data_IF_148688854477
#
_entry.id   IF_148688854477
#
_cell.length_a   1.000
_cell.length_b   1.000
_cell.length_c   1.000
_cell.angle_alpha   90.00
_cell.angle_beta   90.00
_cell.angle_gamma   90.00
#
_symmetry.space_group_name_H-M   'P 1'
#
loop_
_entity.id
_entity.type
_entity.pdbx_description
1 polymer ?
#
# COMPACT_ATOMS: atom_id res chain seq x y z
N UNK A 1 39.64 13.91 20.00
CA UNK A 1 38.31 14.31 20.15
C UNK A 1 37.73 13.34 20.05
N UNK A 2 36.63 12.78 21.04
CA UNK A 2 36.37 11.47 21.55
C UNK A 2 34.43 11.79 20.88
N UNK A 3 34.20 11.05 20.25
CA UNK A 3 32.97 11.02 19.52
C UNK A 3 32.49 10.20 20.24
N UNK A 4 31.01 10.84 20.89
CA UNK A 4 30.29 10.05 21.48
C UNK A 4 29.57 9.34 20.70
N UNK A 5 29.33 8.14 21.33
CA UNK A 5 28.35 7.14 20.94
C UNK A 5 27.20 7.68 21.14
N UNK A 6 26.54 7.56 19.55
CA UNK A 6 25.12 8.08 20.17
C UNK A 6 24.29 6.90 20.85
N UNK A 7 24.22 7.47 21.80
CA UNK A 7 22.99 6.61 22.87
C UNK A 7 22.05 7.10 22.27
N UNK A 8 21.11 5.27 22.05
CA UNK A 8 19.99 5.45 22.25
C UNK A 8 19.66 6.54 22.93
N UNK A 9 18.77 7.51 23.04
CA UNK A 9 18.33 8.15 24.25
C UNK A 9 17.13 7.02 24.15
N UNK A 10 17.13 6.99 25.53
CA UNK A 10 16.41 5.94 26.38
C UNK A 10 14.94 6.73 26.56
N UNK A 11 13.85 5.63 26.57
CA UNK A 11 12.45 6.29 26.50
C UNK A 11 12.61 7.70 27.63
N UNK A 12 11.73 8.15 27.12
CA UNK A 12 11.69 9.35 28.23
C UNK A 12 10.33 8.85 29.03
N UNK A 13 10.71 8.16 30.34
CA UNK A 13 9.67 7.67 31.31
C UNK A 13 8.92 9.14 31.49
N UNK A 14 7.52 9.33 31.16
CA UNK A 14 6.83 10.13 31.72
C UNK A 14 6.11 9.49 33.06
N UNK A 15 6.03 10.27 33.91
CA UNK A 15 5.00 9.57 35.25
C UNK A 15 4.11 10.87 35.45
N UNK A 16 3.20 10.33 35.68
CA UNK A 16 2.17 11.53 36.36
C UNK A 16 2.15 11.38 37.80
N UNK A 17 1.52 12.60 38.46
CA UNK A 17 1.62 12.98 39.96
C UNK A 17 -0.07 12.77 39.84
N UNK A 18 -0.09 12.29 40.84
CA UNK A 18 -2.19 12.58 41.24
C UNK A 18 -2.75 13.74 40.80
N UNK A 19 -2.54 15.00 41.04
CA UNK A 19 -2.70 16.07 40.79
C UNK A 19 -2.97 16.02 38.95
N UNK A 20 -1.81 15.33 38.21
CA UNK A 20 -2.12 15.45 36.69
C UNK A 20 -2.77 14.29 36.84
N UNK A 21 -2.86 13.23 37.08
CA UNK A 21 -3.71 12.23 36.67
C UNK A 21 -4.93 12.70 36.82
N UNK A 22 -5.81 13.61 38.07
CA UNK A 22 -6.63 14.40 38.53
C UNK A 22 -7.09 15.17 37.52
N UNK A 23 -5.92 15.70 36.64
CA UNK A 23 -6.35 16.89 35.73
C UNK A 23 -6.70 16.68 34.08
N UNK A 24 -6.04 15.23 34.35
CA UNK A 24 -6.45 14.45 32.67
C UNK A 24 -7.69 14.16 32.53
N UNK A 25 -8.14 13.35 34.04
CA UNK A 25 -9.49 12.54 34.14
C UNK A 25 -10.29 13.75 33.77
N UNK A 26 -10.00 14.99 34.55
CA UNK A 26 -11.09 16.24 34.18
C UNK A 26 -11.45 16.82 32.97
N UNK A 27 -9.94 17.35 32.06
CA UNK A 27 -9.83 17.64 31.30
C UNK A 27 -9.70 17.37 29.88
N UNK A 28 -9.03 16.13 29.62
CA UNK A 28 -8.61 15.24 28.26
C UNK A 28 -9.80 13.98 28.54
N UNK A 29 -9.78 13.77 29.13
CA UNK A 29 -10.55 12.29 29.75
C UNK A 29 -11.74 12.46 30.08
N UNK A 30 -12.83 12.89 30.31
CA UNK A 30 -14.00 13.50 31.08
C UNK A 30 -14.97 11.97 31.20
N UNK A 31 -15.24 11.58 29.87
CA UNK A 31 -15.96 10.51 30.13
C UNK A 31 -15.14 9.08 30.30
N UNK A 32 -13.71 9.10 30.80
CA UNK A 32 -13.12 7.63 30.68
C UNK A 32 -12.94 6.90 31.88
N UNK A 33 -13.78 6.10 31.97
CA UNK A 33 -13.74 5.37 33.41
C UNK A 33 -12.56 4.71 33.97
N UNK A 34 -12.13 4.88 35.26
CA UNK A 34 -11.04 4.58 35.46
C UNK A 34 -10.30 3.55 35.23
N UNK A 35 -10.55 2.31 34.50
CA UNK A 35 -9.63 1.51 33.48
C UNK A 35 -9.26 1.79 32.23
N UNK A 36 -9.87 2.69 31.43
CA UNK A 36 -9.87 3.04 30.88
C UNK A 36 -8.49 4.41 30.20
N UNK A 37 -9.18 5.33 31.51
CA UNK A 37 -7.90 6.04 32.17
C UNK A 37 -6.45 5.11 32.21
N UNK A 38 -6.58 4.36 33.35
CA UNK A 38 -5.42 3.43 33.53
C UNK A 38 -4.46 3.37 31.85
N UNK A 39 -5.77 2.83 31.13
CA UNK A 39 -4.64 2.43 30.00
C UNK A 39 -4.50 3.51 29.23
N UNK A 40 -5.02 4.89 29.13
CA UNK A 40 -4.38 5.32 28.72
C UNK A 40 -3.09 6.14 29.19
N UNK A 41 -3.19 6.21 30.73
CA UNK A 41 -1.57 6.95 31.01
C UNK A 41 -0.75 5.52 31.06
N UNK A 42 -0.71 3.92 30.99
CA UNK A 42 -0.14 3.06 30.14
C UNK A 42 0.63 3.11 29.05
N UNK A 43 -0.43 3.71 28.12
CA UNK A 43 0.24 3.94 26.90
C UNK A 43 0.86 4.95 26.42
N UNK A 44 0.74 6.30 27.58
CA UNK A 44 1.48 7.28 27.44
C UNK A 44 2.63 7.14 27.73
N UNK A 45 2.98 6.36 29.34
CA UNK A 45 4.06 5.86 29.59
C UNK A 45 4.88 4.94 28.73
N UNK A 46 4.39 4.25 28.44
CA UNK A 46 4.93 3.18 27.28
C UNK A 46 5.55 4.25 25.73
N UNK A 47 4.82 5.19 25.55
CA UNK A 47 5.42 5.70 24.33
C UNK A 47 6.19 7.18 24.18
N UNK A 48 6.06 7.33 25.73
CA UNK A 48 6.95 8.37 26.20
C UNK A 48 5.79 9.82 25.65
N UNK A 49 5.17 9.77 25.39
CA UNK A 49 4.13 10.54 24.46
C UNK A 49 3.09 11.86 25.90
N UNK A 50 3.12 13.25 25.54
CA UNK A 50 2.83 13.29 26.44
C UNK A 50 0.91 14.40 26.23
N UNK A 51 -0.09 13.70 27.32
CA UNK A 51 -1.20 13.85 26.79
C UNK A 51 -1.63 15.76 26.33
N UNK A 52 -0.69 16.56 27.54
CA UNK A 52 -0.99 17.71 28.08
C UNK A 52 -0.54 18.49 26.70
N UNK A 53 0.88 17.97 26.14
CA UNK A 53 1.47 18.50 24.76
C UNK A 53 0.89 17.82 23.47
N UNK A 54 -0.57 17.64 24.12
CA UNK A 54 -1.29 17.36 22.27
C UNK A 54 -0.81 16.21 21.74
N UNK A 55 0.17 15.41 22.14
CA UNK A 55 0.97 14.38 21.10
C UNK A 55 0.02 12.81 21.43
N UNK A 56 -0.80 12.87 22.25
CA UNK A 56 -1.50 11.35 22.02
C UNK A 56 -3.48 12.01 23.03
N UNK A 57 -3.86 11.60 22.72
CA UNK A 57 -5.49 11.77 23.23
C UNK A 57 -6.25 10.63 23.00
N UNK A 58 -7.33 10.84 24.49
CA UNK A 58 -8.15 9.72 24.57
C UNK A 58 -9.41 10.06 24.33
N UNK A 59 -10.02 9.22 23.16
CA UNK A 59 -11.29 10.10 22.79
C UNK A 59 -12.68 9.05 22.82
N UNK A 60 -13.49 9.77 22.53
CA UNK A 60 -14.66 8.35 22.94
C UNK A 60 -15.50 8.64 21.98
N UNK A 61 -15.33 7.69 20.96
CA UNK A 61 -16.33 7.03 19.26
C UNK A 61 -17.66 6.71 19.38
N UNK A 62 -18.62 6.47 19.22
CA UNK A 62 -19.89 5.19 19.01
C UNK A 62 -19.26 4.22 18.32
N UNK A 63 -18.79 3.10 18.48
CA UNK A 63 -18.76 1.54 17.64
C UNK A 63 -19.89 0.66 17.91
N UNK A 64 -20.22 0.39 16.76
CA UNK A 64 -21.29 -0.54 16.98
C UNK A 64 -20.84 -2.04 17.34
N UNK A 65 -21.34 -2.52 18.46
CA UNK A 65 -21.35 -3.68 19.37
C UNK A 65 -22.22 -4.93 18.50
N UNK A 66 -21.32 -5.76 17.50
CA UNK A 66 -22.13 -6.40 17.02
C UNK A 66 -23.01 -7.82 18.14
N UNK A 67 -22.28 -8.19 19.14
CA UNK A 67 -23.09 -9.19 19.86
C UNK A 67 -24.43 -8.39 20.41
N UNK A 68 -24.18 -7.02 21.00
CA UNK A 68 -25.42 -6.62 21.41
C UNK A 68 -26.31 -5.31 20.56
N UNK A 69 -25.87 -5.39 18.89
CA UNK A 69 -26.28 -4.99 17.94
C UNK A 69 -26.75 -3.68 18.46
N UNK A 70 -25.85 -2.98 19.21
CA UNK A 70 -25.96 -1.83 19.16
C UNK A 70 -24.86 -0.98 19.34
N UNK A 71 -25.10 0.98 19.32
CA UNK A 71 -23.93 2.06 19.47
C UNK A 71 -23.56 1.97 20.76
N UNK A 72 -22.46 1.64 21.16
CA UNK A 72 -21.67 1.61 22.55
C UNK A 72 -20.47 2.96 22.28
N UNK A 73 -20.29 3.56 23.03
CA UNK A 73 -19.26 4.73 23.06
C UNK A 73 -17.84 4.09 23.69
N UNK A 74 -17.06 3.70 22.89
CA UNK A 74 -15.79 3.29 23.35
C UNK A 74 -14.71 4.01 23.22
N UNK A 75 -13.55 4.09 24.44
CA UNK A 75 -13.07 5.00 24.61
C UNK A 75 -11.84 4.74 22.97
N UNK A 76 -11.43 5.38 22.26
CA UNK A 76 -10.08 5.26 21.27
C UNK A 76 -8.57 5.88 21.65
N UNK A 77 -7.57 5.12 21.97
CA UNK A 77 -6.57 6.06 21.86
C UNK A 77 -5.86 6.48 20.91
N UNK A 78 -5.75 7.72 20.74
CA UNK A 78 -5.24 8.08 19.03
C UNK A 78 -3.33 9.10 19.23
N UNK A 79 -3.00 8.93 18.44
CA UNK A 79 -1.63 9.49 18.55
C UNK A 79 -1.67 11.30 17.21
N UNK A 80 -1.04 12.08 17.62
CA UNK A 80 -1.50 13.30 16.85
C UNK A 80 0.06 12.96 15.90
N UNK A 81 0.16 13.18 14.72
CA UNK A 81 1.49 13.44 13.76
C UNK A 81 2.28 14.15 14.57
N UNK A 82 2.19 14.89 15.77
CA UNK A 82 3.31 15.52 16.53
C UNK A 82 3.85 14.34 17.44
N UNK A 83 3.04 13.16 17.81
CA UNK A 83 3.41 12.41 18.57
C UNK A 83 4.32 11.39 17.46
N UNK A 84 4.02 11.13 16.16
CA UNK A 84 4.89 10.31 15.57
C UNK A 84 5.89 11.36 15.36
N UNK A 85 5.79 12.80 15.09
CA UNK A 85 7.42 12.99 14.95
C UNK A 85 8.12 12.87 16.18
N UNK A 86 7.89 13.02 17.18
CA UNK A 86 8.50 13.11 19.01
C UNK A 86 9.12 11.44 18.64
N UNK A 87 8.55 10.49 18.32
CA UNK A 87 8.83 8.97 18.51
C UNK A 87 10.13 8.89 17.71
N UNK A 88 10.13 9.24 16.37
CA UNK A 88 10.52 9.47 15.14
C UNK A 88 11.99 10.18 15.41
N UNK A 89 12.09 11.14 15.91
CA UNK A 89 12.98 12.09 16.58
C UNK A 89 13.99 11.54 17.49
N UNK A 90 13.24 10.66 18.63
CA UNK A 90 13.79 10.35 19.85
C UNK A 90 14.95 8.93 19.20
N UNK A 91 14.68 8.13 17.94
CA UNK A 91 15.10 7.29 17.90
C UNK A 91 16.75 8.05 17.86
N UNK A 92 17.13 9.01 17.19
CA UNK A 92 18.09 9.51 17.14
C UNK A 92 19.18 9.56 15.28
N UNK A 93 18.02 8.46 14.52
CA UNK A 93 18.56 8.36 13.29
C UNK A 93 17.59 8.91 12.20
N UNK A 94 16.62 9.70 12.69
CA UNK A 94 15.37 10.42 11.89
C UNK A 94 16.17 11.56 10.87
N UNK A 95 16.03 11.19 10.05
CA UNK A 95 16.93 12.23 8.79
C UNK A 95 16.05 13.10 7.88
N UNK A 96 15.09 13.19 8.66
CA UNK A 96 13.64 14.36 8.13
C UNK A 96 12.69 13.42 7.05
N UNK A 97 12.46 14.25 6.37
CA UNK A 97 11.31 13.78 5.30
C UNK A 97 11.08 14.83 4.08
N UNK A 98 10.82 14.54 2.78
CA UNK A 98 10.53 15.16 1.72
C UNK A 98 9.16 15.97 1.74
N UNK A 99 9.13 17.10 1.05
CA UNK A 99 7.89 17.78 0.44
C UNK A 99 6.81 16.82 0.27
N UNK A 100 5.84 16.83 0.48
CA UNK A 100 4.70 15.75 0.00
C UNK A 100 4.69 16.30 -1.20
N UNK A 101 4.34 14.58 -2.33
CA UNK A 101 3.92 14.79 -3.36
C UNK A 101 2.61 14.45 -3.86
N UNK A 102 2.12 15.68 -4.28
CA UNK A 102 0.64 15.10 -4.46
C UNK A 102 -0.16 14.86 -6.18
N UNK A 103 -0.76 13.82 -6.30
CA UNK A 103 -1.21 13.79 -7.44
C UNK A 103 -2.19 14.01 -7.71
N UNK A 104 -2.97 14.74 -8.78
CA UNK A 104 -4.32 15.50 -8.74
C UNK A 104 -4.59 14.60 -10.61
N UNK A 105 -5.92 14.66 -10.73
CA UNK A 105 -6.08 14.21 -12.17
C UNK A 105 -7.58 15.30 -12.13
N UNK A 106 -7.51 15.97 -13.34
CA UNK A 106 -8.47 17.20 -13.35
C UNK A 106 -8.92 18.20 -12.36
N UNK A 107 -7.56 18.82 -11.36
CA UNK A 107 -8.02 19.72 -10.32
C UNK A 107 -8.53 18.36 -9.69
N UNK A 108 -8.36 17.68 -9.38
CA UNK A 108 -8.86 16.43 -8.23
C UNK A 108 -7.74 15.64 -7.68
N UNK A 109 -7.86 16.19 -6.04
CA UNK A 109 -6.68 15.25 -5.01
C UNK A 109 -6.46 14.12 -5.15
N UNK A 110 -6.12 13.09 -5.55
CA UNK A 110 -5.89 11.52 -5.79
C UNK A 110 -5.52 10.98 -4.47
N UNK A 111 -4.40 11.44 -4.17
CA UNK A 111 -3.58 10.97 -3.48
C UNK A 111 -2.27 11.64 -3.02
N UNK A 112 -1.47 11.71 -2.14
CA UNK A 112 -0.80 12.55 -1.04
C UNK A 112 0.71 11.16 -0.99
N UNK A 113 2.05 11.38 -1.39
CA UNK A 113 3.39 10.49 -0.93
C UNK A 113 4.16 11.37 -0.22
N UNK A 114 4.55 10.49 0.51
CA UNK A 114 5.74 10.71 1.95
C UNK A 114 6.86 10.48 2.07
N UNK A 115 8.38 10.64 1.54
CA UNK A 115 9.03 9.51 2.02
C UNK A 115 9.87 10.27 3.04
N UNK A 116 10.01 9.03 3.84
CA UNK A 116 10.74 9.17 5.03
C UNK A 116 12.20 8.65 5.20
N UNK A 117 13.13 9.66 5.78
CA UNK A 117 15.02 9.27 5.66
C UNK A 117 15.16 8.97 6.99
N UNK A 118 16.21 8.11 7.10
CA UNK A 118 16.90 7.59 8.33
C UNK A 118 18.74 8.18 7.99
N UNK A 119 19.16 7.98 9.00
CA UNK A 119 20.74 8.10 9.26
C UNK A 119 21.36 6.75 9.08
N UNK A 120 21.99 5.85 8.52
CA UNK A 120 22.82 4.90 8.40
C UNK A 120 24.39 5.47 8.68
N UNK A 121 24.21 4.87 9.77
CA UNK A 121 26.03 4.56 10.04
C UNK A 121 26.60 3.45 9.53
N UNK A 122 27.70 3.58 8.85
CA UNK A 122 28.07 2.21 8.48
C UNK A 122 29.34 1.43 9.14
N UNK A 123 29.61 2.69 9.65
CA UNK A 123 30.90 2.33 10.17
C UNK A 123 31.08 3.52 11.35
N UNK A 124 32.25 2.89 12.66
CA UNK A 124 32.65 3.68 13.79
C UNK A 124 33.05 5.26 13.54
N UNK A 125 33.89 5.43 12.25
CA UNK A 125 34.36 6.60 11.56
C UNK A 125 33.97 7.31 10.34
N UNK A 126 33.02 6.86 9.93
CA UNK A 126 31.63 7.29 8.79
C UNK A 126 31.16 7.86 8.76
N UNK A 127 31.00 8.96 8.11
CA UNK A 127 29.41 10.02 8.07
C UNK A 127 28.58 9.65 7.59
N UNK A 128 27.64 9.76 8.64
CA UNK A 128 26.09 9.15 8.76
C UNK A 128 25.05 9.49 7.64
N UNK A 129 25.11 8.16 6.33
CA UNK A 129 24.48 8.68 5.15
C UNK A 129 23.20 8.51 5.47
N UNK A 130 22.18 9.72 4.59
CA UNK A 130 20.73 9.44 4.98
C UNK A 130 20.55 8.19 3.77
N UNK A 131 19.42 7.97 3.95
CA UNK A 131 18.78 6.86 2.83
C UNK A 131 17.39 6.67 3.14
N UNK A 132 16.97 6.54 2.13
CA UNK A 132 14.80 6.71 2.38
C UNK A 132 14.95 5.21 2.88
N UNK A 133 14.05 5.16 3.78
CA UNK A 133 13.63 4.67 5.27
C UNK A 133 12.29 3.88 4.50
N UNK A 134 11.88 4.86 3.91
CA UNK A 134 10.25 4.20 3.63
C UNK A 134 9.07 5.38 3.21
N UNK A 135 8.21 5.16 2.41
CA UNK A 135 7.24 5.67 1.81
C UNK A 135 5.98 5.35 2.40
N UNK A 136 5.21 6.45 2.76
CA UNK A 136 3.35 6.65 2.65
C UNK A 136 2.76 7.40 1.68
N UNK A 137 2.11 6.44 1.11
CA UNK A 137 1.20 6.43 0.21
C UNK A 137 -0.39 6.68 0.90
N UNK A 138 -1.33 8.01 0.99
CA UNK A 138 -2.54 8.07 1.28
C UNK A 138 -3.10 8.66 0.23
N UNK A 139 -4.55 7.76 0.10
CA UNK A 139 -5.60 7.94 -1.37
C UNK A 139 -6.72 8.99 -0.72
N UNK A 140 -7.07 9.62 -1.64
CA UNK A 140 -8.31 10.64 -0.91
C UNK A 140 -9.44 9.79 -1.17
N UNK A 141 -9.93 9.00 -1.51
CA UNK A 141 -11.26 8.34 -1.14
C UNK A 141 -11.12 7.59 -0.22
N UNK A 142 -9.62 6.97 0.38
CA UNK A 142 -9.98 6.17 0.97
C UNK A 142 -10.06 6.72 2.76
N UNK A 143 -9.03 7.81 2.44
CA UNK A 143 -8.90 8.64 3.32
C UNK A 143 -10.24 9.86 4.34
N UNK A 144 -10.31 10.42 3.30
CA UNK A 144 -11.54 11.19 3.18
C UNK A 144 -12.34 11.52 4.26
N UNK A 145 -12.77 12.19 4.84
CA UNK A 145 -13.61 11.69 6.09
C UNK A 145 -15.16 12.65 6.01
N UNK A 146 -15.89 12.15 5.52
CA UNK A 146 -17.27 12.96 5.18
C UNK A 146 -18.50 12.41 6.07
N UNK A 147 -18.89 13.73 6.59
CA UNK A 147 -20.35 13.68 7.25
C UNK A 147 -21.43 12.99 6.87
N UNK A 148 -22.80 13.15 7.44
CA UNK A 148 -23.90 11.75 7.11
C UNK A 148 -24.29 12.50 5.67
N UNK A 149 -24.18 13.76 5.77
CA UNK A 149 -24.84 14.27 4.56
C UNK A 149 -24.00 13.97 3.16
N UNK A 150 -22.73 12.90 3.10
CA UNK A 150 -22.04 12.70 2.34
C UNK A 150 -20.68 13.40 1.88
N UNK A 151 -21.03 14.72 2.23
CA UNK A 151 -19.84 16.09 2.49
C UNK A 151 -18.67 15.64 2.90
N UNK A 152 -17.42 16.21 2.30
CA UNK A 152 -16.32 16.04 3.28
C UNK A 152 -16.55 17.03 4.54
N UNK A 153 -15.83 16.43 5.88
CA UNK A 153 -16.04 17.13 7.06
C UNK A 153 -15.26 18.63 6.89
N UNK A 154 -15.26 19.73 7.66
CA UNK A 154 -15.00 20.94 7.28
C UNK A 154 -13.63 20.95 7.68
N UNK A 155 -12.86 20.34 8.49
CA UNK A 155 -11.27 20.37 8.06
C UNK A 155 -10.67 19.57 6.44
N UNK A 156 -11.35 18.67 6.06
CA UNK A 156 -11.01 17.95 5.10
C UNK A 156 -11.39 18.59 3.53
N UNK A 157 -12.84 19.62 3.84
CA UNK A 157 -12.99 20.27 3.19
C UNK A 157 -11.97 21.70 2.50
N UNK A 158 -12.03 22.85 3.92
CA UNK A 158 -10.79 23.48 3.88
C UNK A 158 -9.46 23.63 3.76
N UNK A 159 -8.78 22.33 4.19
CA UNK A 159 -7.41 21.73 4.13
C UNK A 159 -7.51 20.26 3.19
N UNK A 160 -7.78 19.91 2.55
CA UNK A 160 -7.54 18.71 1.85
C UNK A 160 -6.13 18.13 1.49
N UNK A 161 -5.47 18.81 1.07
CA UNK A 161 -4.04 18.75 0.83
C UNK A 161 -3.06 18.33 2.47
N UNK A 162 -3.56 19.18 3.32
CA UNK A 162 -2.86 18.66 4.63
C UNK A 162 -3.13 17.85 5.32
N UNK A 163 -4.77 17.73 5.12
CA UNK A 163 -5.18 16.47 6.03
C UNK A 163 -4.61 14.97 4.81
N UNK A 164 -4.44 15.24 3.92
CA UNK A 164 -3.78 14.02 3.26
C UNK A 164 -2.43 13.52 3.35
N UNK A 165 -1.59 14.81 3.79
CA UNK A 165 -0.28 14.81 3.35
C UNK A 165 0.08 13.95 4.77
N UNK A 166 -0.83 14.85 5.97
CA UNK A 166 -0.62 14.08 7.39
C UNK A 166 -0.47 12.34 7.47
N UNK A 167 -1.76 11.89 6.86
CA UNK A 167 -2.11 10.45 6.56
C UNK A 167 -0.82 10.10 6.20
N UNK A 168 -0.13 10.06 4.67
CA UNK A 168 1.10 9.94 4.30
C UNK A 168 2.13 9.81 5.10
N UNK A 169 2.82 10.59 5.85
CA UNK A 169 3.55 11.05 6.75
C UNK A 169 3.15 10.19 7.96
N UNK A 170 2.31 9.81 8.61
CA UNK A 170 2.01 8.81 9.39
C UNK A 170 2.31 7.71 9.26
N UNK A 171 1.85 7.13 7.59
CA UNK A 171 1.95 5.85 6.87
C UNK A 171 3.48 5.84 6.84
N UNK A 172 4.39 6.76 6.30
CA UNK A 172 5.83 6.64 6.32
C UNK A 172 6.62 6.63 7.47
N UNK A 173 5.89 7.06 8.51
CA UNK A 173 6.53 7.32 9.53
C UNK A 173 6.47 5.56 10.72
N UNK A 174 5.86 5.16 10.82
CA UNK A 174 4.78 3.99 10.65
C UNK A 174 5.72 2.88 10.20
N UNK A 175 6.08 2.65 8.86
CA UNK A 175 6.91 2.06 7.99
C UNK A 175 8.32 1.44 8.63
N UNK A 176 9.01 3.20 9.07
CA UNK A 176 10.19 3.80 8.89
C UNK A 176 10.23 3.29 10.60
N UNK A 177 9.98 3.30 11.72
CA UNK A 177 9.91 2.97 12.75
C UNK A 177 8.92 1.87 13.60
N UNK A 178 8.82 0.87 13.03
CA UNK A 178 7.81 0.01 13.08
C UNK A 178 7.80 -0.89 15.06
N UNK A 179 8.93 -0.78 15.58
CA UNK A 179 9.27 -1.01 16.85
C UNK A 179 8.48 -0.41 17.61
N UNK A 180 8.82 0.98 17.51
CA UNK A 180 8.38 2.50 18.26
C UNK A 180 6.93 2.92 18.05
N UNK A 181 6.45 2.90 16.49
CA UNK A 181 5.19 3.31 16.50
C UNK A 181 3.87 1.92 16.27
N UNK A 182 4.38 1.21 16.49
CA UNK A 182 3.48 -0.56 16.70
C UNK A 182 2.21 -0.60 17.68
N UNK A 183 1.06 -0.19 16.46
CA UNK A 183 -0.27 -0.03 17.76
C UNK A 183 -0.76 1.21 17.69
N UNK A 184 0.26 2.64 17.21
CA UNK A 184 -0.39 3.95 17.17
C UNK A 184 -1.04 3.88 15.96
N UNK A 185 -2.17 4.55 16.13
CA UNK A 185 -2.89 5.30 14.59
C UNK A 185 -3.18 6.53 15.16
N UNK A 186 -3.25 7.36 14.01
CA UNK A 186 -3.56 8.98 13.74
C UNK A 186 -5.20 8.90 13.87
N UNK A 187 -5.68 10.34 14.44
CA UNK A 187 -7.25 10.25 14.51
C UNK A 187 -8.11 9.81 12.32
N UNK A 188 -7.66 10.22 11.95
CA UNK A 188 -8.04 9.96 10.32
C UNK A 188 -7.83 8.34 10.09
N UNK A 189 -7.02 7.76 10.39
CA UNK A 189 -6.83 5.96 10.27
C UNK A 189 -7.76 5.74 11.36
N UNK A 190 -8.00 5.99 12.02
CA UNK A 190 -9.36 5.17 13.10
C UNK A 190 -10.64 5.25 12.68
N UNK A 191 -10.98 6.66 12.31
CA UNK A 191 -12.04 7.31 11.84
C UNK A 191 -12.43 6.09 10.71
N UNK A 192 -11.83 5.62 9.68
CA UNK A 192 -11.57 4.63 8.43
C UNK A 192 -12.44 3.13 9.27
N UNK A 193 -11.50 2.55 9.99
CA UNK A 193 -12.18 1.46 10.73
C UNK A 193 -13.21 1.86 11.34
N UNK A 194 -13.66 2.85 11.89
CA UNK A 194 -15.50 2.80 12.52
C UNK A 194 -16.73 3.25 11.27
N UNK A 195 -15.80 3.59 10.22
CA UNK A 195 -16.71 3.36 8.70
C UNK A 195 -17.50 2.08 8.52
N UNK A 196 -16.25 0.99 8.79
CA UNK A 196 -16.30 -0.49 8.63
C UNK A 196 -17.17 -1.18 9.44
N UNK A 197 -17.83 -0.99 9.96
CA UNK A 197 -18.62 -2.09 10.93
C UNK A 197 -19.78 -1.35 11.05
N UNK A 198 -20.43 -0.82 9.86
CA UNK A 198 -21.88 -0.85 9.87
C UNK A 198 -22.31 -1.94 9.21
N UNK A 199 -23.19 -3.14 9.92
CA UNK A 199 -23.71 -3.86 8.64
C UNK A 199 -24.34 -2.92 7.65
N UNK A 200 -23.71 -3.04 6.61
CA UNK A 200 -23.87 -2.10 5.40
C UNK A 200 -25.28 -2.79 4.74
N UNK A 201 -26.62 -1.80 4.91
CA UNK A 201 -27.13 -1.84 3.49
C UNK A 201 -26.23 -1.73 2.33
N UNK A 202 -26.72 -2.13 1.57
CA UNK A 202 -25.67 -2.61 0.35
C UNK A 202 -25.37 -0.90 -0.21
N UNK A 203 -24.43 -0.25 0.13
CA UNK A 203 -24.43 1.19 -0.44
C UNK A 203 -23.82 -0.08 -1.59
N UNK A 204 -24.29 -0.06 -2.63
CA UNK A 204 -24.42 -0.44 -4.20
C UNK A 204 -23.05 1.02 -4.27
N UNK A 205 -22.10 0.88 -4.13
CA UNK A 205 -21.23 1.51 -4.95
C UNK A 205 -21.39 1.46 -6.26
N UNK A 206 -22.21 1.88 -7.30
CA UNK A 206 -22.23 1.88 -8.35
C UNK A 206 -20.39 1.80 -9.10
N UNK A 207 -19.68 1.20 -9.50
CA UNK A 207 -18.29 0.83 -9.54
C UNK A 207 -18.57 1.74 -11.08
N UNK A 208 -20.08 1.39 -11.58
CA UNK A 208 -20.58 2.19 -13.00
C UNK A 208 -20.04 3.70 -13.43
N UNK A 209 -19.73 4.54 -11.92
CA UNK A 209 -19.17 5.75 -11.82
C UNK A 209 -18.23 5.84 -12.22
N UNK A 210 -17.25 4.85 -11.79
CA UNK A 210 -15.60 5.36 -12.24
C UNK A 210 -15.22 5.25 -13.24
N UNK A 211 -15.98 5.22 -14.32
CA UNK A 211 -15.18 4.79 -15.92
C UNK A 211 -14.76 3.47 -16.34
N UNK A 212 -14.18 2.89 -15.22
CA UNK A 212 -13.36 1.84 -15.58
C UNK A 212 -13.67 0.64 -16.66
N UNK A 213 -12.92 0.76 -17.57
CA UNK A 213 -13.09 0.21 -18.94
C UNK A 213 -12.25 -1.23 -18.51
N UNK A 214 -13.21 -2.32 -18.19
CA UNK A 214 -13.06 -3.83 -17.68
C UNK A 214 -12.27 -4.51 -18.89
N UNK A 215 -12.86 -4.36 -19.99
CA UNK A 215 -12.49 -4.90 -21.34
C UNK A 215 -10.94 -4.74 -21.46
N UNK A 216 -10.92 -2.98 -21.26
CA UNK A 216 -8.88 -3.02 -21.63
C UNK A 216 -8.21 -3.58 -20.26
N UNK A 217 -9.22 -4.45 -19.18
CA UNK A 217 -8.57 -4.83 -18.08
C UNK A 217 -8.10 -6.27 -18.57
N UNK A 218 -9.03 -6.60 -19.28
CA UNK A 218 -9.43 -7.96 -19.91
C UNK A 218 -8.33 -8.61 -21.16
N UNK A 219 -8.02 -6.81 -22.23
CA UNK A 219 -6.70 -7.01 -22.88
C UNK A 219 -5.74 -7.32 -22.32
N UNK A 220 -5.34 -6.51 -21.18
CA UNK A 220 -4.49 -6.35 -20.51
C UNK A 220 -3.73 -7.93 -19.78
N UNK A 221 -4.66 -8.24 -19.76
CA UNK A 221 -4.49 -9.92 -18.96
C UNK A 221 -3.66 -10.44 -19.99
N UNK A 222 -2.07 -11.11 -19.54
CA UNK A 222 -1.00 -11.36 -20.30
C UNK A 222 -0.98 -13.29 -19.81
N UNK A 223 -2.15 -14.05 -18.77
CA UNK A 223 -2.25 -14.89 -18.34
C UNK A 223 -3.43 -15.71 -18.04
N UNK A 224 -3.91 -16.83 -17.64
CA UNK A 224 -4.87 -17.58 -17.77
C UNK A 224 -5.21 -17.12 -16.55
N UNK A 225 -4.02 -17.38 -15.27
CA UNK A 225 -4.38 -16.83 -13.72
C UNK A 225 -4.66 -15.66 -13.17
N UNK A 226 -4.21 -14.59 -14.43
CA UNK A 226 -4.89 -13.11 -14.22
C UNK A 226 -6.18 -13.02 -13.97
N UNK A 227 -6.12 -13.85 -15.64
CA UNK A 227 -8.00 -13.03 -15.80
C UNK A 227 -9.22 -14.33 -15.04
N UNK A 228 -7.82 -15.44 -13.89
CA UNK A 228 -9.10 -15.98 -13.12
C UNK A 228 -9.15 -14.82 -11.92
N UNK A 229 -7.97 -14.23 -11.83
CA UNK A 229 -8.31 -13.22 -10.75
C UNK A 229 -8.91 -12.01 -10.64
N UNK A 230 -8.50 -11.52 -12.33
CA UNK A 230 -9.29 -10.50 -12.97
C UNK A 230 -11.02 -10.68 -12.20
N UNK A 231 -11.45 -11.98 -12.97
CA UNK A 231 -12.70 -12.45 -12.56
C UNK A 231 -13.51 -12.73 -11.21
N UNK A 232 -11.91 -13.24 -9.91
CA UNK A 232 -12.54 -13.19 -8.87
C UNK A 232 -12.82 -12.06 -8.12
N UNK A 233 -12.32 -10.69 -8.44
CA UNK A 233 -12.31 -9.44 -8.25
C UNK A 233 -13.33 -8.43 -8.62
N UNK A 234 -14.16 -8.77 -9.89
CA UNK A 234 -15.17 -8.16 -10.85
C UNK A 234 -16.18 -8.22 -9.66
N UNK A 235 -17.14 -7.48 -9.63
CA UNK A 235 -18.61 -7.23 -9.09
C UNK A 235 -19.51 -8.33 -10.03
N UNK A 236 -20.61 -8.76 -9.22
CA UNK A 236 -21.04 -10.34 -9.48
C UNK A 236 -22.11 -9.60 -10.24
N UNK A 237 -22.59 -8.06 -10.54
CA UNK A 237 -23.04 -8.17 -12.46
C UNK A 237 -22.45 -7.82 -13.38
N UNK A 238 -21.21 -7.63 -13.48
CA UNK A 238 -20.72 -7.24 -14.13
C UNK A 238 -19.80 -8.88 -14.57
N UNK A 239 -19.17 -9.86 -13.93
CA UNK A 239 -18.85 -11.35 -14.07
C UNK A 239 -20.49 -12.20 -14.91
N UNK A 240 -21.05 -11.05 -14.67
CA UNK A 240 -22.77 -12.25 -14.92
C UNK A 240 -22.94 -11.72 -16.54
N UNK A 241 -22.61 -10.57 -17.04
CA UNK A 241 -22.39 -9.61 -18.15
C UNK A 241 -22.22 -10.79 -18.98
N UNK A 242 -23.32 -11.18 -20.24
CA UNK A 242 -22.80 -11.71 -21.60
C UNK A 242 -21.65 -11.17 -23.15
N UNK A 243 -21.77 -9.82 -22.58
CA UNK A 243 -20.83 -9.27 -23.06
C UNK A 243 -19.36 -9.18 -22.54
N UNK A 244 -19.22 -8.78 -21.59
CA UNK A 244 -17.85 -9.32 -20.97
C UNK A 244 -17.54 -10.54 -20.65
N UNK A 245 -18.36 -11.88 -20.55
CA UNK A 245 -18.33 -13.39 -20.48
C UNK A 245 -17.42 -13.59 -22.22
N UNK A 246 -18.21 -13.12 -23.07
CA UNK A 246 -18.13 -13.14 -24.77
C UNK A 246 -16.34 -12.93 -24.67
N UNK A 247 -15.77 -11.48 -24.20
CA UNK A 247 -14.86 -10.94 -24.11
C UNK A 247 -13.80 -11.93 -23.45
N UNK A 248 -14.31 -12.10 -22.39
CA UNK A 248 -13.05 -12.80 -21.27
C UNK A 248 -13.06 -14.31 -21.94
N UNK A 249 -14.10 -15.26 -22.65
CA UNK A 249 -13.55 -16.31 -23.15
C UNK A 249 -12.79 -16.09 -24.70
N UNK A 250 -12.90 -15.11 -25.77
CA UNK A 250 -11.63 -15.03 -26.62
C UNK A 250 -10.72 -14.54 -25.83
N UNK A 251 -10.29 -13.96 -24.96
CA UNK A 251 -9.62 -13.65 -24.13
C UNK A 251 -8.46 -14.83 -23.86
N UNK A 252 -9.31 -15.49 -22.62
CA UNK A 252 -8.94 -16.83 -22.55
C UNK A 252 -8.27 -17.80 -23.63
N UNK A 253 -8.89 -18.01 -24.56
CA UNK A 253 -8.59 -18.50 -26.04
C UNK A 253 -7.52 -18.23 -26.76
N UNK A 254 -7.41 -16.85 -26.82
CA UNK A 254 -6.09 -16.35 -27.56
C UNK A 254 -4.69 -16.32 -26.66
N UNK A 255 -4.94 -16.16 -25.04
CA UNK A 255 -3.99 -16.67 -23.79
C UNK A 255 -3.57 -18.45 -24.31
N UNK A 256 -4.47 -19.01 -24.12
CA UNK A 256 -4.28 -20.44 -24.31
C UNK A 256 -3.61 -20.87 -25.40
N UNK A 257 -4.03 -20.09 -26.65
CA UNK A 257 -3.57 -20.57 -27.72
C UNK A 257 -1.92 -20.16 -27.82
N UNK A 258 -1.69 -18.96 -27.28
CA UNK A 258 -0.27 -18.64 -26.99
C UNK A 258 0.66 -19.37 -26.05
N UNK A 259 0.06 -19.57 -24.79
CA UNK A 259 0.71 -20.95 -24.01
C UNK A 259 0.87 -22.49 -24.51
N UNK A 260 -0.30 -22.64 -25.67
CA UNK A 260 -0.09 -23.79 -26.38
C UNK A 260 1.39 -24.13 -27.24
N UNK A 261 1.81 -22.90 -27.61
CA UNK A 261 2.94 -22.63 -28.32
C UNK A 261 4.18 -23.10 -27.21
N UNK A 262 4.84 -24.00 -27.96
CA UNK A 262 6.23 -24.70 -27.04
C UNK A 262 7.18 -23.48 -27.84
N UNK A 263 8.17 -23.98 -26.92
CA UNK A 263 9.75 -22.36 -27.10
C UNK A 263 10.24 -23.60 -28.06
N UNK A 264 11.31 -22.82 -29.36
CA UNK A 264 11.21 -23.29 -29.94
C UNK A 264 12.56 -24.29 -29.61
N UNK A 265 13.56 -24.06 -28.39
CA UNK A 265 14.46 -25.10 -28.36
C UNK A 265 14.67 -24.65 -26.17
N UNK A 266 14.78 -25.71 -25.62
CA UNK A 266 15.35 -25.30 -24.17
C UNK A 266 16.79 -26.01 -24.19
N UNK A 267 17.74 -25.34 -23.33
CA UNK A 267 18.63 -26.02 -23.23
C UNK A 267 18.77 -26.38 -21.94
N UNK A 268 19.27 -28.41 -21.97
CA UNK A 268 18.98 -28.69 -20.91
C UNK A 268 20.03 -28.49 -20.15
N UNK A 269 20.97 -29.18 -18.62
CA UNK A 269 21.81 -28.83 -17.91
C UNK A 269 23.22 -28.43 -18.57
N UNK A 270 22.94 -29.26 -19.56
CA UNK A 270 24.45 -29.83 -20.48
C UNK A 270 24.79 -28.80 -21.83
N UNK A 271 23.62 -28.00 -21.96
CA UNK A 271 23.86 -27.20 -22.88
C UNK A 271 23.44 -27.77 -24.22
N UNK A 272 22.74 -28.58 -24.35
CA UNK A 272 22.17 -29.24 -25.32
C UNK A 272 21.10 -28.89 -25.97
N UNK A 273 20.74 -28.40 -27.51
CA UNK A 273 19.58 -28.09 -27.66
C UNK A 273 18.23 -29.16 -27.63
N UNK A 274 16.99 -28.90 -28.06
CA UNK A 274 16.13 -29.75 -28.03
C UNK A 274 15.57 -30.19 -29.29
N UNK A 275 15.37 -31.23 -29.39
CA UNK A 275 14.54 -31.94 -30.97
C UNK A 275 13.77 -30.73 -32.12
N UNK A 276 13.20 -29.55 -31.50
CA UNK A 276 12.69 -29.03 -32.18
C UNK A 276 13.72 -27.64 -32.95
N UNK A 277 14.75 -27.52 -32.11
CA UNK A 277 15.89 -27.00 -33.30
C UNK A 277 16.20 -27.30 -34.50
N UNK A 278 16.46 -28.83 -34.43
CA UNK A 278 17.22 -29.59 -35.42
C UNK A 278 15.83 -29.55 -36.54
N UNK A 279 14.30 -29.71 -36.14
CA UNK A 279 13.24 -29.61 -37.24
C UNK A 279 13.15 -28.27 -37.74
N UNK A 280 13.49 -27.00 -37.03
CA UNK A 280 13.47 -26.05 -37.99
C UNK A 280 14.88 -25.69 -38.17
N UNK A 281 15.87 -25.89 -38.19
CA UNK A 281 17.43 -26.36 -39.05
C UNK A 281 16.93 -26.98 -40.10
N UNK A 282 16.40 -27.88 -40.52
CA UNK A 282 15.76 -28.80 -41.52
C UNK A 282 15.03 -27.92 -42.33
N UNK A 283 14.02 -27.17 -41.72
CA UNK A 283 12.95 -26.74 -42.55
C UNK A 283 13.57 -25.69 -43.62
N UNK A 284 14.24 -24.39 -42.68
CA UNK A 284 14.91 -23.43 -43.11
C UNK A 284 15.72 -23.55 -44.26
N UNK A 285 16.04 -25.01 -44.00
CA UNK A 285 17.34 -25.49 -45.34
C UNK A 285 17.04 -26.01 -46.32
N UNK A 286 15.58 -26.47 -46.24
CA UNK A 286 14.95 -27.55 -47.03
C UNK A 286 13.84 -26.73 -47.63
N UNK A 287 12.84 -25.91 -47.02
CA UNK A 287 11.93 -25.78 -47.37
C UNK A 287 11.44 -23.88 -47.20
N UNK A 288 13.10 -22.54 -47.06
CA UNK A 288 13.27 -21.68 -47.36
C UNK A 288 12.02 -21.22 -46.30
N UNK A 289 11.76 -21.48 -44.85
CA UNK A 289 11.26 -20.73 -43.69
C UNK A 289 11.84 -19.55 -43.23
N UNK A 290 10.84 -18.90 -43.33
CA UNK A 290 11.03 -17.20 -42.47
C UNK A 290 10.99 -17.40 -41.31
N UNK A 291 11.63 -16.39 -40.34
CA UNK A 291 11.31 -16.13 -39.30
C UNK A 291 9.81 -15.90 -38.66
N UNK A 292 9.10 -15.26 -39.57
CA UNK A 292 7.56 -15.25 -39.55
C UNK A 292 7.18 -16.56 -39.65
N UNK A 293 7.02 -17.13 -40.19
CA UNK A 293 6.77 -18.84 -40.20
C UNK A 293 7.20 -19.49 -39.21
N UNK A 294 8.15 -19.44 -38.54
CA UNK A 294 8.60 -19.81 -37.33
C UNK A 294 7.99 -19.40 -36.21
N UNK A 295 8.11 -17.77 -35.98
CA UNK A 295 7.41 -17.49 -35.19
C UNK A 295 5.58 -17.33 -34.88
N UNK A 296 5.24 -17.97 -35.71
CA UNK A 296 3.86 -18.56 -35.83
C UNK A 296 4.12 -19.68 -35.18
N UNK A 297 4.88 -20.70 -35.05
CA UNK A 297 4.96 -22.17 -34.55
C UNK A 297 5.38 -22.09 -33.17
N UNK A 298 6.17 -21.35 -33.01
CA UNK A 298 6.80 -21.60 -31.39
C UNK A 298 7.28 -19.88 -30.79
N UNK A 299 7.11 -19.90 -29.58
CA UNK A 299 7.34 -18.38 -29.20
C UNK A 299 9.04 -18.36 -28.84
N UNK A 300 9.47 -17.30 -29.40
CA UNK A 300 10.74 -17.03 -29.50
C UNK A 300 11.26 -16.18 -27.92
N UNK A 301 12.40 -16.31 -27.68
CA UNK A 301 13.09 -15.28 -26.85
C UNK A 301 13.86 -14.62 -27.76
N UNK A 302 14.36 -13.10 -27.72
CA UNK A 302 15.40 -12.08 -28.22
C UNK A 302 16.73 -13.27 -28.41
N UNK A 303 17.33 -14.01 -27.81
CA UNK A 303 18.33 -14.74 -27.85
C UNK A 303 18.04 -15.52 -29.58
N UNK A 304 16.76 -16.67 -28.98
CA UNK A 304 16.41 -17.39 -30.02
C UNK A 304 16.28 -17.12 -31.38
N UNK A 305 15.28 -15.36 -31.62
CA UNK A 305 15.65 -14.47 -32.63
C UNK A 305 16.11 -14.44 -33.53
N UNK A 306 17.67 -14.10 -32.73
CA UNK A 306 18.75 -13.39 -32.93
C UNK A 306 19.44 -14.80 -33.50
N UNK A 307 19.86 -15.94 -32.97
CA UNK A 307 20.15 -16.90 -33.59
C UNK A 307 19.61 -17.57 -34.63
N UNK A 308 18.00 -17.85 -34.94
CA UNK A 308 17.80 -17.79 -35.71
C UNK A 308 17.93 -16.79 -37.09
N UNK A 309 18.23 -15.74 -37.23
CA UNK A 309 17.97 -15.18 -38.31
C UNK A 309 19.17 -15.51 -38.32
N UNK A 310 20.47 -15.28 -37.41
CA UNK A 310 21.88 -15.59 -38.09
C UNK A 310 22.46 -16.76 -38.39
N UNK A 311 21.12 -18.06 -38.19
CA UNK A 311 21.32 -19.38 -39.40
C UNK A 311 20.20 -18.95 -40.54
N UNK A 312 19.38 -18.46 -40.71
CA UNK A 312 18.65 -18.19 -41.86
C UNK A 312 20.26 -16.89 -42.82
N UNK A 313 20.88 -16.59 -42.29
CA UNK A 313 21.48 -15.70 -43.17
C UNK A 313 22.77 -16.69 -43.99
N UNK A 314 23.19 -18.15 -42.96
CA UNK A 314 24.00 -18.38 -43.13
C UNK A 314 23.63 -19.69 -44.19
N UNK A 315 22.32 -19.76 -44.42
CA UNK A 315 21.88 -21.26 -45.24
C UNK A 315 21.13 -20.23 -46.39
N UNK A 316 20.93 -19.17 -46.76
CA UNK A 316 21.07 -18.39 -47.75
C UNK A 316 22.06 -17.98 -48.63
#
# INVERSE_FOLDING_TARGET
MQLQKVNKKQPIEIDFTPEQVQLLKSQIAPKATNDELKLFLNQCKRTGLDPFARQIYAIHRNQYNSDKKCYEKKMTIQTSIDGFRVIAERSGDYAGQDEPIFNEIDGKLISCKVTVYRFKSAQKYAIPTRYSAAVGVAYWDEFKQTGKDGKESEMWAKMPRTMLSKVAEAIALRKAYPQDLSGLYTGEEMAQSANEITPNEEKKTSIEQMGVDYNAMLMNCMSIDELKMLKSILPDHLSKNDEFKKAAIERYNQINKTEQKEYLYKKNENGFLTKHWEDVIHNITNNNYTLEKIKEQFNLTKEMEEEVKFQISILN
#
